data_IF_570256393436
#
_entry.id   IF_570256393436
#
_cell.length_a   1.000
_cell.length_b   1.000
_cell.length_c   1.000
_cell.angle_alpha   90.00
_cell.angle_beta   90.00
_cell.angle_gamma   90.00
#
_symmetry.space_group_name_H-M   'P 1'
#
loop_
_entity.id
_entity.type
_entity.pdbx_description
1 polymer ?
#
# COMPACT_ATOMS: atom_id res chain seq x y z
N UNK A 1 9.15 26.26 -6.90
CA UNK A 1 8.58 24.52 -6.98
C UNK A 1 9.66 23.68 -7.59
N UNK A 2 9.94 23.05 -6.65
CA UNK A 2 11.28 22.01 -7.20
C UNK A 2 11.38 20.90 -6.81
N UNK A 3 10.88 20.70 -5.95
CA UNK A 3 10.50 19.00 -5.35
C UNK A 3 9.95 18.00 -5.94
N UNK A 4 8.39 18.64 -6.54
CA UNK A 4 7.74 17.82 -7.04
C UNK A 4 8.31 16.32 -8.45
N UNK A 5 9.54 16.99 -8.90
CA UNK A 5 10.06 16.61 -10.42
C UNK A 5 10.83 15.10 -9.53
N UNK A 6 11.77 15.56 -8.52
CA UNK A 6 12.68 14.13 -8.12
C UNK A 6 11.94 13.20 -7.26
N UNK A 7 10.77 13.92 -6.52
CA UNK A 7 9.40 12.65 -6.14
C UNK A 7 9.44 12.07 -7.10
N UNK A 8 8.48 12.55 -8.25
CA UNK A 8 7.99 11.96 -9.53
C UNK A 8 9.06 11.07 -10.37
N UNK A 9 10.50 11.83 -10.00
CA UNK A 9 11.44 10.53 -11.12
C UNK A 9 11.49 9.34 -9.65
N UNK A 10 11.31 9.06 -8.69
CA UNK A 10 11.73 8.29 -7.81
C UNK A 10 10.44 7.52 -7.89
N UNK A 11 9.20 8.13 -8.07
CA UNK A 11 8.13 7.43 -8.59
C UNK A 11 8.21 6.47 -9.97
N UNK A 12 8.37 7.19 -10.87
CA UNK A 12 8.50 6.68 -12.38
C UNK A 12 9.58 5.96 -12.76
N UNK A 13 10.82 5.77 -12.27
CA UNK A 13 11.80 5.07 -12.35
C UNK A 13 12.39 3.65 -11.47
N UNK A 14 10.90 3.67 -10.92
CA UNK A 14 10.90 2.82 -9.82
C UNK A 14 11.56 1.31 -9.29
N UNK A 15 12.78 2.05 -8.65
CA UNK A 15 13.92 1.36 -7.72
C UNK A 15 13.90 1.19 -6.61
N UNK A 16 13.08 -0.03 -6.41
CA UNK A 16 13.00 -0.65 -4.95
C UNK A 16 14.73 0.02 -4.36
N UNK A 17 14.68 0.99 -3.85
CA UNK A 17 15.41 1.36 -3.10
C UNK A 17 15.83 0.79 -1.65
N UNK A 18 17.25 0.57 -0.63
CA UNK A 18 17.23 0.78 0.20
C UNK A 18 16.46 1.81 0.81
N UNK A 19 15.69 2.03 1.86
CA UNK A 19 14.99 2.89 2.65
C UNK A 19 13.42 3.66 2.27
N UNK A 20 13.23 2.90 0.87
CA UNK A 20 11.73 3.07 0.45
C UNK A 20 10.98 2.00 0.82
N UNK A 21 9.54 2.62 1.62
CA UNK A 21 8.41 1.39 2.11
C UNK A 21 7.06 1.76 1.44
N UNK A 22 6.38 0.72 1.04
CA UNK A 22 5.26 0.74 0.68
C UNK A 22 4.15 0.92 1.43
N UNK A 23 3.34 1.06 1.55
CA UNK A 23 1.92 0.52 1.80
C UNK A 23 0.86 0.00 1.70
N UNK A 24 0.74 -1.19 1.93
CA UNK A 24 0.08 -2.45 0.95
C UNK A 24 -1.52 -2.26 1.52
N UNK A 25 -2.72 -2.23 1.11
CA UNK A 25 -3.52 -2.63 1.52
C UNK A 25 -3.95 -4.11 1.28
N UNK A 26 -4.16 -5.31 1.76
CA UNK A 26 -4.66 -6.63 1.99
C UNK A 26 -5.85 -6.93 1.41
N UNK A 27 -6.21 -7.46 0.52
CA UNK A 27 -7.58 -7.70 -0.25
C UNK A 27 -8.19 -9.15 0.14
N UNK A 28 -8.51 -8.53 1.89
CA UNK A 28 -9.29 -9.31 2.77
C UNK A 28 -9.94 -8.60 3.75
N UNK A 29 -11.52 -8.35 4.00
CA UNK A 29 -12.49 -8.17 4.88
C UNK A 29 -11.44 -7.82 6.20
N UNK A 30 -11.59 -6.60 7.11
CA UNK A 30 -10.96 -6.37 8.47
C UNK A 30 -9.49 -6.61 8.01
N UNK A 31 -8.70 -6.14 6.67
CA UNK A 31 -7.17 -6.07 6.70
C UNK A 31 -6.85 -4.88 7.29
N UNK A 32 -5.41 -5.08 8.04
CA UNK A 32 -4.46 -3.67 8.70
C UNK A 32 -3.76 -3.86 7.38
N UNK A 33 -3.50 -2.78 7.64
CA UNK A 33 -2.12 -2.09 6.74
C UNK A 33 -0.96 -2.06 7.01
N UNK A 34 -0.29 -2.70 5.75
CA UNK A 34 0.76 -3.70 5.47
C UNK A 34 1.74 -3.20 5.02
N UNK A 35 3.10 -2.74 6.07
CA UNK A 35 4.81 -1.87 5.60
C UNK A 35 5.45 -2.53 5.01
N UNK A 36 5.53 -2.60 3.62
CA UNK A 36 6.38 -3.20 3.09
C UNK A 36 7.27 -2.49 2.36
N UNK A 37 8.93 -3.15 2.80
CA UNK A 37 9.96 -2.47 2.30
C UNK A 37 10.02 -2.89 0.67
N UNK A 38 10.32 -2.02 0.01
CA UNK A 38 10.55 -2.12 -1.35
C UNK A 38 11.21 -2.77 -1.86
N UNK A 39 12.20 -3.10 -1.11
CA UNK A 39 13.59 -3.98 -1.52
C UNK A 39 13.06 -5.52 -1.70
N UNK A 40 11.85 -6.15 -0.81
CA UNK A 40 11.48 -7.05 -1.50
C UNK A 40 11.21 -7.33 -2.93
N UNK A 41 10.18 -6.38 -3.28
CA UNK A 41 9.73 -6.51 -4.66
C UNK A 41 10.92 -7.02 -5.47
N UNK A 42 12.42 -6.74 -5.44
CA UNK A 42 13.54 -7.30 -6.10
C UNK A 42 13.70 -8.92 -6.34
N UNK A 43 12.98 -9.74 -4.66
CA UNK A 43 13.00 -10.77 -4.97
C UNK A 43 11.90 -11.67 -6.11
N UNK A 44 12.96 -12.26 -6.65
CA UNK A 44 12.21 -13.44 -7.63
C UNK A 44 10.79 -13.86 -7.79
N UNK A 45 10.56 -14.63 -6.42
CA UNK A 45 9.28 -15.10 -5.90
C UNK A 45 8.07 -13.80 -5.51
N UNK A 46 8.57 -12.77 -4.86
CA UNK A 46 7.88 -12.01 -4.82
C UNK A 46 6.59 -11.45 -5.11
N UNK A 47 4.98 -11.85 -4.55
CA UNK A 47 4.09 -11.61 -5.55
C UNK A 47 3.39 -9.89 -5.90
N UNK A 48 4.28 -9.60 -6.42
CA UNK A 48 4.37 -7.94 -6.58
C UNK A 48 2.87 -7.63 -7.56
N UNK A 49 2.89 -8.40 -8.49
CA UNK A 49 1.31 -8.11 -9.30
C UNK A 49 -0.01 -7.95 -8.41
N UNK A 50 0.22 -8.72 -7.04
CA UNK A 50 -0.99 -8.52 -6.30
C UNK A 50 -0.90 -7.54 -5.18
N UNK A 51 -0.34 -6.98 -5.07
CA UNK A 51 -0.77 -5.76 -4.03
C UNK A 51 -1.18 -4.80 -4.47
N UNK A 52 -1.88 -4.44 -3.55
CA UNK A 52 -3.05 -3.01 -3.85
C UNK A 52 -2.13 -2.10 -2.86
N UNK A 53 -0.95 -1.45 -3.58
CA UNK A 53 -0.58 -0.63 -2.83
C UNK A 53 -1.23 1.51 -2.87
N UNK A 54 -1.27 1.34 -1.78
CA UNK A 54 -2.34 2.87 -1.23
C UNK A 54 -1.20 3.90 -0.70
N UNK A 55 -0.11 3.68 -0.68
CA UNK A 55 0.95 4.80 -0.59
C UNK A 55 2.56 4.26 -0.36
N UNK A 56 3.13 5.33 -0.22
CA UNK A 56 4.43 5.30 0.28
C UNK A 56 5.44 6.31 0.80
N UNK A 57 6.49 5.85 1.43
CA UNK A 57 7.39 7.03 1.59
C UNK A 57 8.72 6.51 1.93
N UNK A 58 9.73 7.45 2.02
CA UNK A 58 11.15 7.66 1.38
C UNK A 58 12.14 6.66 2.90
N UNK A 59 11.41 6.62 4.08
CA UNK A 59 12.04 5.90 5.09
C UNK A 59 10.72 5.35 5.76
N UNK A 60 11.10 4.66 7.21
CA UNK A 60 10.40 4.14 7.82
C UNK A 60 9.05 4.62 8.44
N UNK A 61 9.26 5.88 9.29
CA UNK A 61 9.08 6.74 10.00
C UNK A 61 8.17 7.17 9.60
N UNK A 62 8.32 7.77 7.91
CA UNK A 62 7.86 8.80 7.35
C UNK A 62 6.36 8.11 6.88
N UNK A 63 6.31 6.48 6.60
CA UNK A 63 5.45 5.56 6.23
C UNK A 63 4.57 5.34 7.27
N UNK A 64 4.75 5.33 8.75
CA UNK A 64 4.18 5.05 9.52
C UNK A 64 3.27 6.53 9.95
N UNK A 65 3.93 7.38 9.81
CA UNK A 65 2.98 8.66 9.61
C UNK A 65 2.11 8.53 8.71
N UNK A 66 2.52 8.56 7.35
CA UNK A 66 1.36 8.09 6.48
C UNK A 66 -0.10 7.34 6.79
N UNK A 67 0.39 5.75 7.36
CA UNK A 67 -0.49 4.86 7.62
C UNK A 67 -1.65 5.84 8.81
N UNK A 68 -0.62 6.50 9.70
CA UNK A 68 -1.29 7.45 10.90
C UNK A 68 -2.30 7.91 10.49
N UNK A 69 -1.98 8.80 9.63
CA UNK A 69 -2.81 10.03 9.06
C UNK A 69 -4.10 9.20 8.39
N UNK A 70 -3.89 8.68 7.59
CA UNK A 70 -4.67 7.53 6.55
C UNK A 70 -5.88 6.83 7.75
N UNK A 71 -5.61 6.55 8.95
CA UNK A 71 -6.57 6.02 9.59
C UNK A 71 -7.10 6.74 10.48
N UNK A 72 -6.58 7.95 11.45
CA UNK A 72 -7.25 9.25 11.31
C UNK A 72 -8.37 9.86 10.87
N UNK A 73 -7.98 10.11 9.54
CA UNK A 73 -8.89 10.19 8.34
C UNK A 73 -10.16 9.47 8.17
N UNK A 74 -9.61 8.33 7.48
CA UNK A 74 -10.92 6.97 7.55
C UNK A 74 -11.95 7.46 9.12
N UNK A 75 -11.17 7.01 9.95
CA UNK A 75 -12.39 7.34 11.24
C UNK A 75 -12.64 8.57 11.51
N UNK A 76 -12.17 9.52 11.19
CA UNK A 76 -13.03 10.77 11.52
C UNK A 76 -14.20 11.08 10.76
N UNK A 77 -13.75 10.64 9.48
CA UNK A 77 -15.14 10.80 8.73
C UNK A 77 -16.62 9.43 8.25
N UNK A 78 -15.67 8.14 8.30
CA UNK A 78 -16.69 7.42 8.58
C UNK A 78 -16.67 6.99 9.89
N UNK A 79 -16.33 6.71 11.00
CA UNK A 79 -16.70 6.32 12.12
C UNK A 79 -16.04 5.05 12.40
N UNK A 80 -15.47 4.38 11.57
CA UNK A 80 -15.01 2.79 11.59
C UNK A 80 -13.44 3.29 10.52
N UNK A 81 -13.07 1.81 9.96
CA UNK A 81 -11.74 1.55 9.63
C UNK A 81 -11.60 1.15 8.42
N UNK A 82 -13.02 0.85 7.58
CA UNK A 82 -12.79 0.89 6.47
C UNK A 82 -12.22 1.35 5.44
N UNK A 83 -11.21 1.21 5.10
CA UNK A 83 -9.98 1.85 4.38
C UNK A 83 -10.21 1.58 2.91
N UNK A 84 -10.62 0.23 2.82
CA UNK A 84 -11.08 0.26 1.05
C UNK A 84 -12.20 1.06 0.55
N UNK A 85 -13.57 0.78 1.26
CA UNK A 85 -14.45 1.32 1.18
C UNK A 85 -14.35 3.46 1.42
N UNK A 86 -13.11 3.89 2.39
CA UNK A 86 -12.83 5.05 1.60
C UNK A 86 -12.11 5.73 0.69
N UNK A 87 -11.32 4.92 0.79
CA UNK A 87 -10.27 5.02 -0.73
C UNK A 87 -11.28 4.56 -2.00
N UNK A 88 -12.20 3.94 -2.22
CA UNK A 88 -13.17 3.76 -3.20
C UNK A 88 -12.45 2.47 -4.29
N UNK A 89 -11.97 1.40 -3.33
CA UNK A 89 -10.94 0.71 -4.28
C UNK A 89 -12.09 -0.24 -4.09
N UNK A 90 -12.10 -1.26 -5.79
CA UNK A 90 -12.62 -2.48 -5.62
C UNK A 90 -12.03 -3.31 -4.77
N UNK A 91 -12.92 -4.32 -4.07
CA UNK A 91 -12.27 -5.85 -3.42
C UNK A 91 -12.79 -6.20 -4.56
N UNK A 92 -11.83 -6.96 -5.20
CA UNK A 92 -12.47 -8.57 -6.47
C UNK A 92 -12.40 -9.13 -5.28
N UNK A 93 -13.93 -9.99 -5.18
CA UNK A 93 -14.49 -10.79 -4.78
C UNK A 93 -13.69 -12.34 -5.55
N UNK A 94 -12.20 -12.46 -5.00
CA UNK A 94 -11.69 -14.19 -4.98
C UNK A 94 -13.02 -14.66 -4.04
N UNK A 95 -13.73 -15.23 -4.98
CA UNK A 95 -14.53 -16.52 -4.08
C UNK A 95 -13.37 -17.30 -4.73
N UNK A 96 -13.43 -17.88 -4.03
CA UNK A 96 -12.43 -19.62 -3.89
C UNK A 96 -12.39 -20.53 -5.12
N UNK A 97 -11.96 -20.38 -6.49
CA UNK A 97 -11.88 -21.47 -7.43
C UNK A 97 -10.89 -22.41 -7.45
N UNK A 98 -11.07 -23.19 -6.40
CA UNK A 98 -9.51 -24.04 -5.86
C UNK A 98 -10.24 -25.42 -5.70
N UNK A 99 -11.75 -25.44 -5.66
CA UNK A 99 -12.19 -27.40 -5.71
C UNK A 99 -11.58 -27.76 -6.91
N UNK A 100 -10.75 -28.35 -7.00
CA UNK A 100 -10.64 -29.14 -8.08
C UNK A 100 -8.62 -30.02 -8.02
N UNK A 101 -8.64 -31.11 -7.80
CA UNK A 101 -8.31 -32.19 -7.83
C UNK A 101 -7.80 -32.48 -6.50
#
# INVERSE_FOLDING_TARGET
MRHTNRLKYKIEHGAAHKGVYLIHLPDRAGAVLELIPSILLRQSRYPREQLCIIGMAGDRAGALELIRKIVDEVYREQHNFDIASYLQIDRKNTSDEGTGL
#
